data_IF_009866112608
#
_entry.id   IF_009866112608
#
_cell.length_a   1.000
_cell.length_b   1.000
_cell.length_c   1.000
_cell.angle_alpha   90.00
_cell.angle_beta   90.00
_cell.angle_gamma   90.00
#
_symmetry.space_group_name_H-M   'P 1'
#
loop_
_entity.id
_entity.type
_entity.pdbx_description
1 polymer ?
#
# COMPACT_ATOMS: atom_id res chain seq x y z
N UNK A 1 24.54 -16.31 13.70
CA UNK A 1 25.35 -15.66 12.77
C UNK A 1 24.76 -16.18 11.33
N UNK A 2 24.09 -16.30 10.42
CA UNK A 2 24.30 -16.86 8.88
C UNK A 2 25.56 -17.10 8.56
N UNK A 3 25.90 -17.98 8.39
CA UNK A 3 26.69 -18.51 7.47
C UNK A 3 26.26 -19.11 5.78
N UNK A 4 26.79 -18.44 4.65
CA UNK A 4 26.18 -18.20 3.44
C UNK A 4 27.62 -18.70 2.52
N UNK A 5 27.78 -20.09 1.59
CA UNK A 5 28.30 -20.11 1.27
C UNK A 5 27.78 -20.30 -0.51
N UNK A 6 28.51 -19.92 -1.69
CA UNK A 6 28.48 -19.19 -2.96
C UNK A 6 28.38 -20.68 -3.65
N UNK A 7 26.85 -20.61 -4.75
CA UNK A 7 26.99 -21.65 -5.13
C UNK A 7 27.77 -21.47 -6.69
N UNK A 8 28.27 -22.25 -7.05
CA UNK A 8 29.38 -22.47 -8.22
C UNK A 8 28.92 -21.07 -9.66
N UNK A 9 27.35 -21.08 -9.38
CA UNK A 9 26.73 -20.45 -10.68
C UNK A 9 26.40 -19.19 -9.98
N UNK A 10 26.56 -18.75 -8.67
CA UNK A 10 26.47 -17.24 -8.25
C UNK A 10 27.52 -16.84 -8.18
N UNK A 11 29.01 -17.84 -7.90
CA UNK A 11 30.30 -16.84 -8.13
C UNK A 11 30.52 -16.96 -9.63
N UNK A 12 30.49 -17.32 -10.76
CA UNK A 12 30.39 -17.32 -12.00
C UNK A 12 29.51 -16.02 -12.67
N UNK A 13 27.89 -15.67 -12.04
CA UNK A 13 27.37 -14.48 -12.37
C UNK A 13 28.14 -13.33 -11.34
N UNK A 14 28.96 -13.57 -10.43
CA UNK A 14 29.99 -12.20 -10.04
C UNK A 14 30.97 -12.02 -10.60
N UNK A 15 31.79 -13.00 -11.40
CA UNK A 15 32.56 -12.73 -12.09
C UNK A 15 32.21 -12.22 -13.67
N UNK A 16 31.25 -12.47 -13.67
CA UNK A 16 30.57 -11.83 -15.58
C UNK A 16 30.45 -10.78 -14.62
N UNK A 17 29.62 -10.10 -14.12
CA UNK A 17 29.54 -8.44 -13.81
C UNK A 17 30.61 -7.81 -12.95
N UNK A 18 31.90 -8.44 -12.82
CA UNK A 18 32.88 -7.65 -12.62
C UNK A 18 33.85 -7.15 -13.86
N UNK A 19 33.87 -8.15 -14.96
CA UNK A 19 34.57 -8.46 -15.77
C UNK A 19 33.17 -7.33 -16.77
N UNK A 20 32.21 -7.00 -16.69
CA UNK A 20 31.73 -5.51 -17.62
C UNK A 20 32.05 -4.61 -17.49
N UNK A 21 33.20 -4.16 -15.81
CA UNK A 21 33.35 -2.97 -15.10
C UNK A 21 32.84 -1.99 -14.85
N UNK A 22 31.06 -2.82 -14.54
CA UNK A 22 29.87 -1.84 -14.08
C UNK A 22 30.26 -1.81 -12.49
N UNK A 23 31.08 -2.59 -11.66
CA UNK A 23 31.23 -2.92 -10.48
C UNK A 23 32.68 -3.67 -10.26
N UNK A 24 33.26 -2.49 -8.98
CA UNK A 24 34.57 -2.75 -8.19
C UNK A 24 34.88 -4.20 -7.89
N UNK A 25 33.51 -4.40 -6.86
CA UNK A 25 34.04 -5.58 -6.29
C UNK A 25 32.58 -6.40 -6.09
N UNK A 26 32.69 -8.37 -5.77
CA UNK A 26 31.51 -8.70 -5.66
C UNK A 26 30.06 -7.82 -5.02
N UNK A 27 31.10 -7.25 -3.82
CA UNK A 27 30.16 -6.76 -2.65
C UNK A 27 29.02 -5.77 -2.96
N UNK A 28 29.40 -4.89 -3.88
CA UNK A 28 28.96 -3.75 -4.83
C UNK A 28 27.62 -4.84 -5.53
N UNK A 29 27.80 -5.04 -6.28
CA UNK A 29 27.12 -6.27 -7.16
C UNK A 29 25.76 -7.26 -6.25
N UNK A 30 26.11 -7.54 -5.20
CA UNK A 30 25.18 -8.36 -4.08
C UNK A 30 24.70 -7.16 -3.34
N UNK A 31 25.36 -5.78 -2.84
CA UNK A 31 24.35 -5.15 -2.08
C UNK A 31 23.36 -4.30 -3.66
N UNK A 32 23.73 -4.20 -4.21
CA UNK A 32 22.52 -3.63 -6.10
C UNK A 32 21.53 -4.91 -6.01
N UNK A 33 21.96 -6.05 -5.53
CA UNK A 33 20.94 -7.33 -5.94
C UNK A 33 20.18 -7.39 -4.51
N UNK A 34 20.39 -6.80 -3.29
CA UNK A 34 19.73 -6.38 -1.84
C UNK A 34 18.67 -5.26 -2.22
N UNK A 35 19.40 -4.41 -3.11
CA UNK A 35 18.70 -2.97 -3.02
C UNK A 35 17.16 -3.44 -4.55
N UNK A 36 17.38 -4.46 -5.59
CA UNK A 36 16.88 -4.25 -6.34
C UNK A 36 15.67 -5.62 -5.96
N UNK A 37 15.87 -6.40 -4.93
CA UNK A 37 15.39 -7.30 -4.26
C UNK A 37 13.86 -6.60 -3.24
N UNK A 38 14.70 -5.63 -3.24
CA UNK A 38 13.25 -4.60 -1.88
C UNK A 38 12.53 -4.05 -2.31
N UNK A 39 13.15 -3.43 -4.25
CA UNK A 39 12.62 -2.68 -4.57
C UNK A 39 11.73 -3.63 -5.32
N UNK A 40 11.67 -4.81 -5.28
CA UNK A 40 10.93 -5.92 -6.25
C UNK A 40 9.81 -6.36 -5.10
N UNK A 41 9.89 -6.49 -3.95
CA UNK A 41 9.14 -6.64 -2.54
C UNK A 41 8.30 -5.74 -2.37
N UNK A 42 8.59 -4.58 -3.01
CA UNK A 42 7.32 -3.43 -2.71
C UNK A 42 6.51 -3.77 -4.30
N UNK A 43 6.81 -4.45 -5.12
CA UNK A 43 5.62 -4.75 -6.42
C UNK A 43 4.39 -4.65 -6.04
N UNK A 44 3.75 -3.60 -5.66
CA UNK A 44 2.13 -3.55 -5.44
C UNK A 44 1.27 -4.11 -6.88
N UNK A 45 0.73 -5.53 -6.49
CA UNK A 45 -0.18 -5.76 -7.31
C UNK A 45 -1.55 -5.25 -7.37
N UNK A 46 -1.91 -5.08 -8.32
CA UNK A 46 -3.23 -4.33 -8.44
C UNK A 46 -4.25 -5.64 -7.94
N UNK A 47 -5.48 -5.74 -8.10
CA UNK A 47 -6.40 -6.61 -7.66
C UNK A 47 -6.86 -6.54 -9.53
N UNK A 48 -7.08 -7.50 -9.66
CA UNK A 48 -8.00 -7.52 -11.48
C UNK A 48 -9.31 -6.74 -11.75
N UNK A 49 -10.11 -6.30 -10.29
CA UNK A 49 -11.21 -5.72 -10.69
C UNK A 49 -10.92 -3.63 -10.69
N UNK A 50 -9.64 -3.23 -10.54
CA UNK A 50 -9.30 -2.37 -10.53
C UNK A 50 -9.13 -2.03 -12.35
N UNK A 51 -10.04 -1.81 -13.23
CA UNK A 51 -10.11 -1.28 -14.10
C UNK A 51 -9.44 0.12 -14.57
N UNK A 52 -8.41 0.35 -15.89
CA UNK A 52 -7.76 1.48 -16.16
C UNK A 52 -6.51 1.41 -17.53
N UNK A 53 -6.15 2.21 -17.45
CA UNK A 53 -5.01 2.47 -18.64
C UNK A 53 -4.14 2.01 -17.90
N UNK A 54 -2.75 1.03 -18.43
CA UNK A 54 -1.54 1.34 -18.33
C UNK A 54 -0.97 2.19 -17.22
N UNK A 55 -1.05 3.43 -17.60
CA UNK A 55 -0.58 4.60 -16.94
C UNK A 55 -1.36 4.99 -15.50
N UNK A 56 -2.42 5.07 -15.88
CA UNK A 56 -3.51 5.28 -14.67
C UNK A 56 -2.75 4.18 -13.36
N UNK A 57 -2.98 3.07 -13.74
CA UNK A 57 -2.53 1.52 -12.73
C UNK A 57 -0.67 2.06 -12.37
N UNK A 58 0.13 2.38 -13.29
CA UNK A 58 1.41 3.25 -12.86
C UNK A 58 1.06 3.93 -12.10
N UNK A 59 0.34 5.10 -12.32
CA UNK A 59 0.35 6.03 -11.09
C UNK A 59 -0.56 5.85 -9.66
N UNK A 60 -1.33 4.67 -9.68
CA UNK A 60 -2.29 4.18 -8.63
C UNK A 60 -0.75 3.38 -7.65
N UNK A 61 -0.11 2.69 -8.38
CA UNK A 61 0.74 1.84 -7.75
C UNK A 61 1.68 2.43 -6.93
N UNK A 62 2.47 3.86 -8.01
CA UNK A 62 3.57 4.96 -7.25
C UNK A 62 2.65 5.60 -5.95
N UNK A 63 1.28 5.98 -6.11
CA UNK A 63 0.38 6.34 -4.70
C UNK A 63 0.65 5.61 -3.38
N UNK A 64 0.60 4.51 -3.91
CA UNK A 64 0.07 3.34 -2.99
C UNK A 64 1.64 3.38 -2.48
N UNK A 65 2.77 2.94 -2.95
CA UNK A 65 3.78 2.80 -2.58
C UNK A 65 4.63 4.08 -1.33
N UNK A 66 3.92 5.45 -1.90
CA UNK A 66 4.50 6.56 -0.94
C UNK A 66 3.48 6.44 -0.09
N UNK A 67 2.15 6.25 -0.14
CA UNK A 67 1.29 6.32 1.20
C UNK A 67 1.42 4.97 2.36
N UNK A 68 2.23 3.79 1.73
CA UNK A 68 2.63 2.68 2.68
C UNK A 68 3.88 3.44 3.25
N UNK A 69 5.04 4.41 2.33
CA UNK A 69 5.98 4.50 3.43
C UNK A 69 5.77 5.51 4.32
N UNK A 70 4.69 6.84 3.49
CA UNK A 70 4.49 7.54 4.71
C UNK A 70 3.83 6.87 6.24
N UNK A 71 3.14 5.60 5.88
CA UNK A 71 2.40 5.13 7.03
C UNK A 71 3.47 4.21 7.96
N UNK A 72 4.57 4.05 7.54
CA UNK A 72 5.38 3.46 8.73
C UNK A 72 6.18 4.14 9.44
N UNK A 73 6.49 5.18 8.08
CA UNK A 73 7.35 6.85 8.94
C UNK A 73 6.27 7.18 10.15
N UNK A 74 5.02 7.43 10.21
CA UNK A 74 4.35 7.84 10.54
C UNK A 74 3.51 6.48 11.61
N UNK A 75 4.31 5.57 11.78
CA UNK A 75 3.26 4.90 12.90
C UNK A 75 3.50 4.83 14.17
N UNK A 76 4.57 5.68 14.38
CA UNK A 76 5.03 5.60 15.92
C UNK A 76 4.68 7.31 16.66
N UNK A 77 4.12 8.27 15.65
CA UNK A 77 4.00 9.11 15.72
C UNK A 77 2.44 8.89 16.84
N UNK A 78 2.89 10.35 17.68
CA UNK A 78 1.48 10.27 19.16
C UNK A 78 0.08 10.99 18.28
N UNK A 79 -0.99 10.35 18.29
CA UNK A 79 -2.13 10.37 17.62
C UNK A 79 -2.73 11.76 18.68
N UNK A 80 -2.65 13.15 17.39
CA UNK A 80 -3.48 14.35 17.86
C UNK A 80 -4.74 13.71 19.16
N UNK A 81 -4.86 14.22 20.19
CA UNK A 81 -5.48 13.70 21.08
C UNK A 81 -7.21 14.29 20.41
N UNK A 82 -7.08 15.94 20.25
CA UNK A 82 -8.01 16.10 19.57
C UNK A 82 -8.72 15.75 18.36
N UNK A 83 -8.16 15.26 17.66
CA UNK A 83 -8.51 14.36 16.68
C UNK A 83 -9.39 12.93 17.13
N UNK A 84 -8.69 11.93 18.40
CA UNK A 84 -9.52 11.36 18.79
C UNK A 84 -10.90 11.69 19.40
N UNK A 85 -11.18 12.87 20.25
CA UNK A 85 -11.93 13.35 20.60
C UNK A 85 -13.06 13.34 19.72
N UNK A 86 -12.41 13.93 18.52
CA UNK A 86 -13.54 14.32 17.42
C UNK A 86 -14.46 13.20 16.66
N UNK A 87 -13.06 12.07 16.81
CA UNK A 87 -13.85 10.64 15.89
C UNK A 87 -14.51 10.10 16.94
N UNK A 88 -14.79 10.30 18.50
CA UNK A 88 -15.49 9.57 19.50
C UNK A 88 -16.81 10.50 19.28
N UNK A 89 -16.90 11.99 19.81
CA UNK A 89 -17.95 12.14 19.04
C UNK A 89 -19.46 12.14 18.12
N UNK A 90 -18.05 12.39 16.91
CA UNK A 90 -18.86 12.00 15.55
C UNK A 90 -19.29 10.48 15.74
N UNK A 91 -19.08 9.11 16.46
CA UNK A 91 -19.20 7.51 16.47
C UNK A 91 -20.30 7.99 16.82
N UNK A 92 -20.58 8.91 18.81
CA UNK A 92 -21.45 8.85 19.46
C UNK A 92 -22.61 9.44 18.29
N UNK A 93 -22.55 10.35 18.05
CA UNK A 93 -23.67 11.13 16.77
C UNK A 93 -24.14 10.19 16.04
N UNK A 94 -23.50 9.24 15.76
CA UNK A 94 -23.97 8.46 14.71
C UNK A 94 -24.69 7.41 15.21
N UNK A 95 -24.51 6.82 16.18
CA UNK A 95 -25.31 6.27 17.15
C UNK A 95 -26.26 6.54 17.74
N UNK A 96 -26.21 7.83 18.27
CA UNK A 96 -27.70 8.32 18.65
C UNK A 96 -28.24 8.81 17.36
N UNK A 97 -28.19 8.79 16.07
CA UNK A 97 -28.98 9.00 15.41
C UNK A 97 -29.71 7.51 14.92
N UNK A 98 -28.70 6.64 15.34
CA UNK A 98 -29.21 5.49 14.49
C UNK A 98 -30.40 4.64 15.32
N UNK A 99 -30.17 5.49 16.62
CA UNK A 99 -31.05 4.76 17.99
C UNK A 99 -32.08 5.65 17.52
N UNK A 100 -32.04 7.04 17.16
CA UNK A 100 -33.64 7.63 16.96
C UNK A 100 -34.40 6.85 16.04
N UNK A 101 -33.79 6.17 14.28
CA UNK A 101 -34.57 5.47 13.53
C UNK A 101 -34.71 4.12 13.50
N UNK A 102 -34.48 3.62 14.90
CA UNK A 102 -34.68 2.00 15.41
C UNK A 102 -35.89 1.03 15.01
N UNK A 103 -37.17 2.21 14.97
CA UNK A 103 -38.25 1.77 14.47
C UNK A 103 -38.31 1.93 13.19
N UNK A 104 -37.52 2.42 12.63
CA UNK A 104 -38.10 2.65 11.38
C UNK A 104 -36.11 2.84 10.29
N UNK A 105 -36.00 1.31 10.29
CA UNK A 105 -34.28 0.78 9.73
C UNK A 105 -34.04 1.74 8.28
N UNK A 106 -33.32 2.07 7.63
CA UNK A 106 -33.25 1.63 6.42
C UNK A 106 -32.30 0.32 6.22
N UNK A 107 -33.75 0.06 4.66
CA UNK A 107 -33.32 -1.22 4.10
C UNK A 107 -31.83 -1.07 3.02
N UNK A 108 -31.04 -2.10 2.83
CA UNK A 108 -30.40 -2.02 1.98
C UNK A 108 -30.96 -1.99 0.52
N UNK A 109 -32.23 -1.93 0.09
CA UNK A 109 -32.59 -1.37 -1.17
C UNK A 109 -32.67 0.01 -1.35
N UNK A 110 -33.21 0.79 -0.32
CA UNK A 110 -32.95 2.29 -0.29
C UNK A 110 -31.83 2.70 -0.23
N UNK A 111 -31.10 1.90 0.44
CA UNK A 111 -29.46 2.84 0.58
C UNK A 111 -28.75 2.74 -0.81
N UNK A 112 -29.44 1.20 -1.91
CA UNK A 112 -28.85 1.40 -3.08
C UNK A 112 -29.47 2.03 -4.55
N UNK A 113 -30.88 2.34 -3.93
CA UNK A 113 -31.45 3.33 -4.97
C UNK A 113 -30.93 5.06 -4.60
N UNK A 114 -30.62 5.35 -3.04
CA UNK A 114 -30.14 6.43 -3.20
C UNK A 114 -28.71 6.65 -3.77
N UNK A 115 -27.80 5.45 -3.40
CA UNK A 115 -26.18 5.32 -4.21
C UNK A 115 -27.21 5.69 -5.88
N UNK A 116 -27.85 4.86 -6.03
CA UNK A 116 -27.54 4.76 -7.54
C UNK A 116 -28.38 6.12 -8.28
N UNK A 117 -29.21 6.93 -7.48
CA UNK A 117 -29.18 8.12 -7.94
C UNK A 117 -28.79 9.04 -7.72
N UNK A 118 -27.60 9.61 -6.71
CA UNK A 118 -26.38 10.06 -6.53
C UNK A 118 -25.43 9.80 -7.90
N UNK A 119 -25.25 8.56 -8.45
CA UNK A 119 -24.38 8.19 -9.90
C UNK A 119 -24.60 8.70 -10.86
N UNK A 120 -26.68 8.68 -11.00
CA UNK A 120 -27.33 9.49 -12.09
C UNK A 120 -27.22 11.02 -11.86
N UNK A 121 -26.82 11.69 -10.88
CA UNK A 121 -26.58 13.10 -10.59
C UNK A 121 -28.01 13.79 -9.95
N UNK A 122 -28.52 13.14 -10.09
CA UNK A 122 -30.08 13.11 -9.03
C UNK A 122 -30.20 13.82 -7.75
#
# INVERSE_FOLDING_TARGET
MIQITLTPEQEQFLERQLKTGKYNTPQEVISKAFQLLEEQEYEIILPDYVKGTESAKALLKEKIRKYRKEREQNKDKPIDPEKVRLAEEFKRLCQETQALHADNPLTDEEIAAEIEAYRRGE
#
